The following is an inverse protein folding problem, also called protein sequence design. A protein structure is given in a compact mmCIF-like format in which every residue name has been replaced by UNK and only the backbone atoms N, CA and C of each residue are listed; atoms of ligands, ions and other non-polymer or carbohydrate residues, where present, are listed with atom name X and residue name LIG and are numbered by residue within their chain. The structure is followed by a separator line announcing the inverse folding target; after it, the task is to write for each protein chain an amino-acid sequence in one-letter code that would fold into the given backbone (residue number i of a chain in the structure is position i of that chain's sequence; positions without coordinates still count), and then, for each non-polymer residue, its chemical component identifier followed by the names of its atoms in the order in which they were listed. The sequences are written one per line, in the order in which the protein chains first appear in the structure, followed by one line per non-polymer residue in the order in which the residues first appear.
data_IF_467448731769
#
_entry.id   IF_467448731769
#
_cell.length_a   1.000
_cell.length_b   1.000
_cell.length_c   1.000
_cell.angle_alpha   90.00
_cell.angle_beta   90.00
_cell.angle_gamma   90.00
#
_symmetry.space_group_name_H-M   'P 1'
#
loop_
_entity.id
_entity.type
_entity.pdbx_description
1 polymer ?
#
# COMPACT_ATOMS: atom_id res chain seq x y z
N UNK A 1 -10.08 35.65 -0.49
CA UNK A 1 -9.49 34.76 -1.96
C UNK A 1 -10.00 33.14 -1.56
N UNK A 2 -10.96 32.85 -2.77
CA UNK A 2 -11.70 31.54 -2.74
C UNK A 2 -10.42 30.45 -2.69
N UNK A 3 -11.38 29.32 -1.46
CA UNK A 3 -10.38 28.59 -1.53
C UNK A 3 -10.88 26.85 -2.63
N UNK A 4 -10.13 27.08 -3.75
CA UNK A 4 -10.50 26.62 -5.06
C UNK A 4 -9.48 25.70 -4.75
N UNK A 5 -9.95 23.82 -5.15
CA UNK A 5 -9.09 22.70 -4.69
C UNK A 5 -8.23 23.11 -5.37
N UNK A 6 -7.29 23.14 -5.03
CA UNK A 6 -6.12 22.73 -5.87
C UNK A 6 -5.65 20.98 -5.88
N UNK A 7 -6.60 21.04 -7.32
CA UNK A 7 -6.61 19.53 -7.85
C UNK A 7 -5.06 19.22 -8.19
N UNK A 8 -4.16 19.67 -8.36
CA UNK A 8 -2.69 19.51 -8.30
C UNK A 8 -2.55 18.56 -7.36
N UNK A 9 -2.26 19.06 -6.57
CA UNK A 9 -2.13 18.23 -5.16
C UNK A 9 -2.65 16.98 -4.76
N UNK A 10 -4.05 17.12 -5.10
CA UNK A 10 -4.87 16.24 -4.92
C UNK A 10 -4.81 14.85 -5.55
N UNK A 11 -4.33 15.49 -7.03
CA UNK A 11 -3.92 13.85 -8.69
C UNK A 11 -3.47 12.96 -8.00
N UNK A 12 -2.33 13.30 -7.30
CA UNK A 12 -1.41 12.32 -6.73
C UNK A 12 -1.68 11.60 -5.73
N UNK A 13 -2.41 12.50 -4.75
CA UNK A 13 -2.90 11.78 -2.95
C UNK A 13 -3.94 10.82 -3.61
N UNK A 14 -4.81 11.09 -4.49
CA UNK A 14 -5.93 9.70 -4.75
C UNK A 14 -5.67 8.21 -5.29
N UNK A 15 -4.45 8.11 -6.07
CA UNK A 15 -4.35 7.27 -6.55
C UNK A 15 -2.81 7.22 -5.35
N UNK A 16 -2.03 7.21 -5.08
CA UNK A 16 -1.25 6.43 -4.09
C UNK A 16 -2.07 6.19 -2.98
N UNK A 17 -3.23 6.48 -2.16
CA UNK A 17 -4.15 5.93 -1.07
C UNK A 17 -4.56 4.74 -2.08
N UNK A 18 -5.20 4.84 -3.17
CA UNK A 18 -5.87 3.84 -3.55
C UNK A 18 -5.13 2.78 -4.14
N UNK A 19 -3.54 2.85 -4.27
CA UNK A 19 -2.67 1.76 -4.61
C UNK A 19 -2.52 1.26 -2.76
N UNK A 20 -2.29 2.33 -2.15
CA UNK A 20 -1.72 1.72 -0.31
C UNK A 20 -3.10 0.51 0.07
N UNK A 21 -4.11 1.28 -0.50
CA UNK A 21 -5.36 0.55 -0.01
C UNK A 21 -5.32 -0.90 -0.67
N UNK A 22 -5.15 -1.16 -2.14
CA UNK A 22 -4.89 -1.94 -2.69
C UNK A 22 -4.03 -3.06 -2.13
N UNK A 23 -2.38 -2.47 -1.85
CA UNK A 23 -1.46 -3.02 -1.38
C UNK A 23 -1.65 -3.93 -0.05
N UNK A 24 -2.49 -3.11 0.85
CA UNK A 24 -2.44 -3.98 2.42
C UNK A 24 -3.83 -5.25 2.05
N UNK A 25 -4.79 -4.84 1.34
CA UNK A 25 -5.92 -5.45 0.55
C UNK A 25 -5.57 -7.12 0.11
N UNK A 26 -4.65 -6.77 -0.35
CA UNK A 26 -3.77 -7.89 -1.53
C UNK A 26 -3.16 -8.59 -0.16
N UNK A 27 -2.07 -7.85 0.57
CA UNK A 27 -1.52 -8.76 1.26
C UNK A 27 -2.46 -9.74 2.40
N UNK A 28 -3.55 -9.02 2.76
CA UNK A 28 -4.45 -9.28 3.55
C UNK A 28 -5.19 -10.76 3.39
N UNK A 29 -5.81 -10.57 1.95
CA UNK A 29 -6.48 -11.33 0.97
C UNK A 29 -5.94 -12.92 1.29
N UNK A 30 -4.40 -12.75 1.34
CA UNK A 30 -3.92 -14.62 1.18
C UNK A 30 -4.64 -14.73 2.49
N UNK A 31 -4.47 -14.39 3.37
CA UNK A 31 -5.84 -15.19 4.47
C UNK A 31 -6.98 -15.65 4.19
N UNK A 32 -8.00 -15.45 3.32
CA UNK A 32 -9.35 -15.70 2.87
C UNK A 32 -9.42 -16.44 2.07
N UNK A 33 -7.87 -16.96 0.90
CA UNK A 33 -8.03 -17.59 0.20
C UNK A 33 -8.39 -19.08 0.14
N UNK A 34 -8.87 -19.73 1.42
CA UNK A 34 -9.27 -21.00 1.37
C UNK A 34 -10.76 -21.30 1.66
N UNK A 35 -10.99 -19.92 2.47
CA UNK A 35 -12.39 -19.82 2.42
C UNK A 35 -12.93 -18.88 1.26
N UNK A 36 -12.60 -18.67 0.77
CA UNK A 36 -13.13 -17.38 -0.13
C UNK A 36 -13.47 -18.69 -1.59
N UNK A 37 -12.62 -19.80 -1.72
CA UNK A 37 -12.52 -20.36 -2.86
C UNK A 37 -13.56 -21.61 -2.76
N UNK A 38 -13.92 -21.89 -0.84
CA UNK A 38 -15.45 -23.06 -0.62
C UNK A 38 -16.53 -21.92 -1.03
N UNK A 39 -16.53 -20.49 -0.78
CA UNK A 39 -17.97 -19.83 -1.26
C UNK A 39 -17.82 -19.63 -2.47
N UNK A 40 -16.81 -20.11 -3.56
CA UNK A 40 -16.98 -19.59 -4.69
C UNK A 40 -16.74 -17.99 -4.71
N UNK A 41 -16.20 -17.65 -3.89
CA UNK A 41 -15.75 -16.09 -4.29
C UNK A 41 -14.18 -16.09 -4.92
N UNK A 42 -14.01 -14.65 -5.50
CA UNK A 42 -12.55 -14.12 -6.19
C UNK A 42 -12.12 -13.35 -5.58
N UNK A 43 -10.75 -13.40 -5.06
CA UNK A 43 -10.27 -12.48 -5.01
C UNK A 43 -8.85 -12.21 -5.81
N UNK A 44 -8.24 -10.68 -5.41
CA UNK A 44 -6.75 -10.23 -6.12
C UNK A 44 -6.02 -11.22 -5.75
N UNK A 45 -6.06 -11.58 -4.44
CA UNK A 45 -4.74 -12.53 -4.08
C UNK A 45 -5.25 -13.98 -4.82
N UNK A 46 -6.11 -14.06 -5.01
CA UNK A 46 -6.35 -15.67 -5.54
C UNK A 46 -5.97 -15.25 -6.90
N UNK A 47 -6.40 -14.60 -7.86
CA UNK A 47 -5.67 -14.05 -8.99
C UNK A 47 -4.21 -14.06 -9.74
N UNK A 48 -3.67 -13.62 -8.54
CA UNK A 48 -2.20 -13.19 -8.84
C UNK A 48 -1.12 -14.34 -8.10
N UNK A 49 -2.16 -15.14 -7.28
CA UNK A 49 -1.12 -16.74 -6.47
C UNK A 49 -0.31 -15.91 -5.89
N UNK A 50 0.52 -17.32 -4.86
CA UNK A 50 1.35 -17.31 -4.55
C UNK A 50 3.24 -16.48 -5.28
N UNK A 51 2.68 -16.58 -6.64
CA UNK A 51 4.11 -16.50 -7.44
C UNK A 51 4.39 -14.87 -7.62
N UNK A 52 3.22 -14.62 -7.76
CA UNK A 52 2.91 -12.77 -7.98
C UNK A 52 2.78 -11.74 -6.95
N UNK A 53 1.94 -12.01 -5.66
CA UNK A 53 1.44 -11.49 -5.01
C UNK A 53 2.75 -10.50 -4.43
N UNK A 54 4.04 -11.30 -4.60
CA UNK A 54 5.59 -9.77 -3.59
C UNK A 54 5.66 -9.34 -4.85
N UNK A 55 5.81 -9.77 -6.17
CA UNK A 55 6.46 -8.75 -6.98
C UNK A 55 5.26 -7.34 -7.54
N UNK A 56 3.56 -8.01 -7.14
CA UNK A 56 2.67 -7.02 -7.52
C UNK A 56 2.76 -6.09 -6.66
N UNK A 57 3.23 -6.53 -4.85
CA UNK A 57 2.99 -5.38 -3.73
C UNK A 57 4.55 -4.43 -4.11
N UNK A 58 5.62 -4.96 -4.16
CA UNK A 58 6.44 -4.18 -4.56
C UNK A 58 6.18 -2.98 -5.43
N UNK A 59 5.68 -3.58 -7.11
CA UNK A 59 5.06 -2.66 -8.01
C UNK A 59 4.64 -1.59 -7.36
N UNK A 60 3.03 -1.61 -6.23
CA UNK A 60 2.39 -0.60 -5.95
C UNK A 60 2.92 -0.12 -5.12
N UNK A 61 4.13 -0.43 -4.19
CA UNK A 61 5.10 0.18 -2.85
C UNK A 61 5.74 1.18 -3.83
N UNK A 62 6.32 1.22 -4.85
CA UNK A 62 6.93 2.05 -6.10
C UNK A 62 6.02 3.33 -6.35
N UNK A 63 4.88 2.84 -6.64
CA UNK A 63 3.65 3.74 -7.38
C UNK A 63 3.30 4.31 -6.24
N UNK A 64 2.95 4.15 -4.71
CA UNK A 64 3.03 4.95 -3.40
C UNK A 64 3.94 6.21 -3.27
N UNK A 65 5.34 5.57 -3.33
CA UNK A 65 6.35 6.38 -3.31
C UNK A 65 6.58 7.14 -4.29
N UNK A 66 6.20 7.20 -5.93
CA UNK A 66 6.11 8.17 -6.43
C UNK A 66 5.09 9.13 -6.32
N UNK A 67 3.76 8.63 -6.17
CA UNK A 67 3.06 9.83 -5.75
C UNK A 67 2.92 10.58 -4.67
N UNK A 68 3.29 9.55 -3.88
CA UNK A 68 3.83 10.76 -2.41
C UNK A 68 4.78 11.62 -2.71
N UNK A 69 5.91 11.54 -3.35
CA UNK A 69 6.62 11.93 -3.55
C UNK A 69 6.77 13.25 -4.70
N UNK A 70 5.78 12.92 -5.81
CA UNK A 70 5.22 13.77 -6.60
C UNK A 70 4.29 15.08 -6.16
N UNK A 71 3.49 14.43 -4.84
CA UNK A 71 3.11 15.30 -4.05
C UNK A 71 3.58 16.49 -3.22
N UNK A 72 4.52 15.89 -2.47
CA UNK A 72 5.13 16.45 -1.86
C UNK A 72 6.63 17.25 -2.44
N UNK A 73 6.57 17.02 -3.40
CA UNK A 73 6.91 18.44 -4.43
C UNK A 73 6.59 19.83 -4.56
N UNK A 74 5.32 19.16 -5.11
CA UNK A 74 4.20 20.45 -5.58
C UNK A 74 3.65 20.89 -4.20
N UNK A 75 3.67 19.96 -3.12
CA UNK A 75 3.09 20.80 -1.66
C UNK A 75 4.38 21.43 -1.20
N UNK A 76 5.57 22.09 -1.47
CA UNK A 76 6.77 22.38 -1.07
C UNK A 76 6.97 21.68 0.43
N UNK A 77 6.53 20.52 0.57
CA UNK A 77 6.46 20.03 2.07
C UNK A 77 7.83 20.48 2.55
N UNK A 78 8.02 20.21 3.64
CA UNK A 78 9.42 20.30 4.34
C UNK A 78 10.11 19.08 4.87
N UNK A 79 11.52 19.39 4.67
CA UNK A 79 12.24 18.06 4.88
C UNK A 79 11.86 17.19 6.06
N UNK A 80 11.36 17.72 7.34
CA UNK A 80 10.76 16.81 8.28
C UNK A 80 9.78 15.80 7.59
N UNK A 81 8.71 16.24 6.96
CA UNK A 81 7.58 15.20 6.08
C UNK A 81 8.05 14.32 5.17
N UNK A 82 9.71 14.89 4.25
CA UNK A 82 9.97 13.85 3.20
C UNK A 82 11.03 12.81 4.34
N UNK A 83 11.82 13.22 5.58
CA UNK A 83 12.24 12.08 6.29
C UNK A 83 11.00 11.21 6.88
N UNK A 84 10.25 11.88 7.77
CA UNK A 84 9.16 11.06 8.69
C UNK A 84 7.69 10.16 7.70
N UNK A 85 7.55 11.22 6.71
CA UNK A 85 6.11 10.46 5.98
C UNK A 85 7.02 9.82 5.04
N UNK A 86 7.47 10.38 3.96
CA UNK A 86 8.16 9.74 2.75
C UNK A 86 9.26 8.49 3.05
N UNK A 87 10.22 9.07 4.28
CA UNK A 87 11.11 7.65 4.46
C UNK A 87 10.46 6.57 5.40
N UNK A 88 9.35 6.70 6.07
CA UNK A 88 9.03 5.55 6.79
C UNK A 88 8.09 4.85 5.96
N UNK A 89 7.22 5.34 4.75
CA UNK A 89 6.83 4.56 3.88
C UNK A 89 7.85 3.68 2.75
N UNK A 90 9.03 4.18 2.47
CA UNK A 90 9.86 4.06 2.11
C UNK A 90 10.82 2.34 2.50
N UNK A 91 11.10 2.57 4.28
CA UNK A 91 11.24 1.46 4.78
C UNK A 91 10.12 0.45 4.55
N UNK A 92 9.03 0.52 4.78
CA UNK A 92 7.54 -0.56 5.09
C UNK A 92 7.56 -1.07 3.65
N UNK A 93 7.93 -0.54 2.50
CA UNK A 93 7.58 -1.03 1.34
C UNK A 93 8.49 -1.78 1.12
N UNK A 94 9.71 -2.17 1.58
CA UNK A 94 11.07 -3.15 1.70
C UNK A 94 10.97 -4.03 2.55
N UNK A 95 10.04 -3.53 3.38
CA UNK A 95 10.15 -4.75 5.44
C UNK A 95 8.87 -5.45 4.92
N UNK A 96 7.53 -5.08 4.42
CA UNK A 96 6.70 -5.59 4.68
C UNK A 96 6.45 -7.11 3.70
N UNK A 97 6.81 -6.60 2.21
CA UNK A 97 7.34 -7.54 1.41
C UNK A 97 8.28 -8.96 1.92
N UNK A 98 9.35 -8.68 2.66
CA UNK A 98 10.29 -9.53 3.51
C UNK A 98 9.64 -10.22 4.71
N UNK A 99 8.62 -10.17 5.19
CA UNK A 99 7.69 -10.82 6.31
C UNK A 99 6.65 -11.29 5.69
N UNK A 100 6.16 -10.97 4.59
CA UNK A 100 5.36 -12.02 3.77
C UNK A 100 5.54 -13.21 2.98
N UNK A 101 5.04 -14.45 4.43
CA UNK A 101 5.22 -15.51 3.32
C UNK A 101 4.04 -16.21 2.95
N UNK A 102 3.94 -16.11 1.90
CA UNK A 102 2.73 -16.49 0.82
C UNK A 102 1.90 -17.90 1.33
N UNK A 103 2.39 -18.79 2.19
CA UNK A 103 2.48 -20.29 2.62
C UNK A 103 1.92 -20.30 4.31
N UNK A 104 2.19 -18.92 4.77
CA UNK A 104 1.38 -18.58 6.04
C UNK A 104 0.69 -17.57 6.12
N UNK A 105 -0.74 -17.91 6.05
CA UNK A 105 -2.30 -16.58 6.03
C UNK A 105 -2.00 -15.73 7.03
N UNK A 106 -1.00 -16.22 8.25
CA UNK A 106 -1.07 -15.23 9.28
C UNK A 106 -0.11 -13.84 9.12
N UNK A 107 0.60 -13.99 7.68
CA UNK A 107 1.78 -13.20 7.75
C UNK A 107 0.70 -11.85 6.57
N UNK A 108 0.19 -12.36 6.38
CA UNK A 108 -0.94 -11.06 5.43
C UNK A 108 -1.76 -10.27 6.74
N UNK A 109 -1.92 -11.01 7.70
CA UNK A 109 -2.31 -9.96 8.95
C UNK A 109 -1.57 -9.38 9.55
N UNK A 110 -0.18 -9.70 9.45
CA UNK A 110 0.71 -8.76 10.19
C UNK A 110 0.99 -7.45 9.31
N UNK A 111 1.22 -7.56 8.02
CA UNK A 111 1.03 -6.93 7.07
C UNK A 111 -0.34 -5.52 6.88
N UNK A 112 -1.61 -6.33 6.86
CA UNK A 112 -2.00 -5.48 7.40
C UNK A 112 -2.28 -4.36 8.59
N UNK A 113 -2.00 -5.23 10.04
CA UNK A 113 -1.80 -4.74 11.44
C UNK A 113 -0.45 -3.18 10.87
N UNK A 114 0.68 -3.41 10.33
CA UNK A 114 1.46 -2.39 10.18
C UNK A 114 0.92 -1.38 9.65
N UNK A 115 0.03 -1.66 8.12
CA UNK A 115 -0.45 -0.23 7.27
C UNK A 115 -1.81 0.54 8.29
N UNK A 116 -2.06 -0.44 9.10
CA UNK A 116 -3.52 0.45 10.26
C UNK A 116 -2.45 1.19 11.49
N UNK A 117 -1.29 0.84 11.66
CA UNK A 117 -0.05 2.04 12.23
C UNK A 117 0.48 2.79 11.25
N UNK A 118 0.54 2.79 10.55
CA UNK A 118 0.92 3.56 9.02
C UNK A 118 -0.19 4.86 8.47
N UNK A 119 -1.55 4.10 8.89
CA UNK A 119 -2.48 5.15 8.44
C UNK A 119 -2.44 6.29 9.59
N UNK A 120 -1.85 6.26 10.80
CA UNK A 120 -2.20 7.47 11.64
C UNK A 120 -0.85 8.29 11.64
N UNK A 121 0.22 8.09 10.65
CA UNK A 121 1.41 8.46 10.12
C UNK A 121 1.08 9.19 9.14
#
# INVERSE_FOLDING_TARGET
MSTMLNLSVRTPLFPAYGSWTIYFDTAYGLQDIAGDRELGIGSLAQCLGKRYTRGFLLVLGMAILILLGYGAIIAECSTIFWMFGIGTRARSIVYQPSILNVDDPRSGGRVFGINIVLGLL
#
